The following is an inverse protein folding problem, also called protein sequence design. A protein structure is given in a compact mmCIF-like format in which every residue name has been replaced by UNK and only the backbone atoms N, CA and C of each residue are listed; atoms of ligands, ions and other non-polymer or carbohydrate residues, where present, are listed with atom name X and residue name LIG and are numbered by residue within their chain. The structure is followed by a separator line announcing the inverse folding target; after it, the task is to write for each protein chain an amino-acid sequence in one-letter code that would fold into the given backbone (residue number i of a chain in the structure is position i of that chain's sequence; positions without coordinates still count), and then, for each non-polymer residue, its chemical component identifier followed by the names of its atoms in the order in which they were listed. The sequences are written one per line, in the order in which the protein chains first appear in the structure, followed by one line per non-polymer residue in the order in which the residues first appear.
data_IF_201981406622
#
_entry.id   IF_201981406622
#
_cell.length_a   1.000
_cell.length_b   1.000
_cell.length_c   1.000
_cell.angle_alpha   90.00
_cell.angle_beta   90.00
_cell.angle_gamma   90.00
#
_symmetry.space_group_name_H-M   'P 1'
#
loop_
_entity.id
_entity.type
_entity.pdbx_description
1 polymer ?
#
# COMPACT_ATOMS: atom_id res chain seq x y z
N UNK A 1 19.88 -17.49 3.16
CA UNK A 1 19.05 -16.20 3.89
C UNK A 1 17.55 -15.68 3.27
N UNK A 2 16.72 -16.80 3.25
CA UNK A 2 15.79 -16.38 2.62
C UNK A 2 14.40 -16.55 3.46
N UNK A 3 14.47 -17.90 4.16
CA UNK A 3 13.18 -17.85 4.79
C UNK A 3 12.77 -17.28 6.53
N UNK A 4 13.90 -16.30 6.85
CA UNK A 4 14.27 -16.27 8.52
C UNK A 4 13.38 -14.55 8.40
N UNK A 5 13.94 -14.11 7.46
CA UNK A 5 13.26 -12.64 7.55
C UNK A 5 11.67 -12.30 6.75
N UNK A 6 10.95 -13.53 6.15
CA UNK A 6 9.65 -13.54 5.84
C UNK A 6 8.85 -13.60 7.59
N UNK A 7 9.71 -13.97 8.84
CA UNK A 7 8.71 -14.48 10.01
C UNK A 7 9.09 -13.10 10.06
N UNK A 8 9.42 -12.18 10.40
CA UNK A 8 9.96 -10.88 10.92
C UNK A 8 8.96 -10.04 10.24
N UNK A 9 8.98 -10.03 9.32
CA UNK A 9 7.45 -9.18 8.56
C UNK A 9 6.44 -9.58 8.90
N UNK A 10 5.27 -8.25 9.39
CA UNK A 10 4.50 -8.43 10.33
C UNK A 10 3.33 -8.88 9.35
N UNK A 11 2.21 -9.51 10.51
CA UNK A 11 1.10 -9.94 10.01
C UNK A 11 0.49 -9.12 8.91
N UNK A 12 -0.56 -8.50 8.27
CA UNK A 12 -1.05 -8.20 7.40
C UNK A 12 -2.51 -6.82 8.16
N UNK A 13 -3.11 -7.90 9.15
CA UNK A 13 -3.44 -7.08 10.11
C UNK A 13 -2.47 -5.64 10.79
N UNK A 14 -1.00 -5.95 10.87
CA UNK A 14 -0.37 -5.13 11.62
C UNK A 14 -0.21 -3.41 10.70
N UNK A 15 -0.14 -4.03 9.12
CA UNK A 15 0.16 -2.82 8.58
C UNK A 15 -1.22 -2.17 8.34
N UNK A 16 -0.65 -0.82 8.37
CA UNK A 16 -1.98 0.32 7.90
C UNK A 16 -2.62 -0.15 6.77
N UNK A 17 -4.35 -0.09 6.78
CA UNK A 17 -5.25 -0.07 5.87
C UNK A 17 -6.00 1.51 5.05
N UNK A 18 -6.47 1.40 4.29
CA UNK A 18 -7.13 2.35 3.70
C UNK A 18 -8.21 2.40 2.84
N UNK A 19 -9.40 2.67 3.28
CA UNK A 19 -10.72 2.77 2.74
C UNK A 19 -11.11 3.69 1.95
N UNK A 20 -10.67 5.16 2.16
CA UNK A 20 -10.34 6.09 0.59
C UNK A 20 -11.77 6.95 1.12
N UNK A 21 -12.60 6.76 2.39
CA UNK A 21 -13.94 7.33 2.73
C UNK A 21 -13.89 8.02 3.58
N UNK A 22 -13.91 9.23 3.54
CA UNK A 22 -14.42 10.32 5.35
C UNK A 22 -13.14 11.21 5.02
N UNK A 23 -12.66 11.64 6.08
CA UNK A 23 -11.16 12.00 6.37
C UNK A 23 -10.30 11.34 6.62
N UNK A 24 -9.74 11.45 5.16
CA UNK A 24 -8.21 10.29 5.14
C UNK A 24 -7.08 10.58 5.10
N UNK A 25 -6.35 10.51 5.77
CA UNK A 25 -4.77 10.76 5.74
C UNK A 25 -4.30 9.67 4.56
N UNK A 26 -4.48 9.73 3.49
CA UNK A 26 -3.39 9.32 2.52
C UNK A 26 -2.08 9.32 2.54
N UNK A 27 -1.80 10.15 3.40
CA UNK A 27 -0.46 10.33 3.88
C UNK A 27 0.10 9.74 5.05
N UNK A 28 -0.44 9.72 6.00
CA UNK A 28 -0.83 8.26 7.19
C UNK A 28 -0.42 7.10 6.40
N UNK A 29 -1.11 6.37 5.59
CA UNK A 29 -1.47 5.39 5.15
C UNK A 29 0.16 4.78 4.37
N UNK A 30 0.82 6.14 3.47
CA UNK A 30 1.77 6.15 2.79
C UNK A 30 2.96 6.17 3.83
N UNK A 31 3.54 7.43 4.96
CA UNK A 31 4.65 6.87 5.65
C UNK A 31 3.97 5.77 6.20
N UNK A 32 3.11 5.00 6.77
CA UNK A 32 3.02 3.93 7.58
C UNK A 32 3.42 2.84 6.61
N UNK A 33 3.43 2.74 5.48
CA UNK A 33 4.21 1.81 4.62
C UNK A 33 5.73 1.92 4.38
N UNK A 34 5.80 2.91 4.36
CA UNK A 34 7.74 3.93 4.43
C UNK A 34 7.98 3.12 5.05
N UNK A 35 7.84 3.58 6.50
CA UNK A 35 8.34 3.17 8.06
C UNK A 35 8.71 1.63 7.84
N UNK A 36 7.36 0.95 7.60
CA UNK A 36 7.31 -1.00 7.61
C UNK A 36 8.38 -1.43 6.82
N UNK A 37 8.40 -0.58 5.71
CA UNK A 37 9.23 -1.18 4.19
C UNK A 37 10.65 -0.76 4.81
N UNK A 38 11.17 0.57 5.63
CA UNK A 38 12.28 0.97 5.64
C UNK A 38 13.14 0.24 7.02
N UNK A 39 12.22 -0.18 8.41
CA UNK A 39 12.57 -0.81 9.86
C UNK A 39 12.59 -2.41 8.96
N UNK A 40 12.50 -2.90 8.25
CA UNK A 40 11.96 -4.70 7.67
C UNK A 40 13.09 -4.40 6.60
N UNK A 41 13.88 -3.42 5.64
CA UNK A 41 14.03 -3.57 4.86
C UNK A 41 13.44 -4.22 2.93
N UNK A 42 12.09 -4.77 3.23
CA UNK A 42 11.21 -4.96 2.40
C UNK A 42 11.60 -4.72 1.03
N UNK A 43 11.02 -5.27 -0.01
CA UNK A 43 11.13 -4.72 -1.29
C UNK A 43 9.88 -4.21 -2.21
N UNK A 44 9.70 -3.22 -2.95
CA UNK A 44 8.42 -2.69 -3.43
C UNK A 44 7.19 -4.20 -3.62
N UNK A 45 8.25 -4.93 -4.18
CA UNK A 45 6.91 -6.22 -4.66
C UNK A 45 6.71 -7.16 -3.35
N UNK A 46 7.36 -6.88 -2.25
CA UNK A 46 7.00 -7.52 -1.14
C UNK A 46 5.46 -6.70 -0.31
N UNK A 47 5.68 -5.36 0.07
CA UNK A 47 4.75 -4.20 0.11
C UNK A 47 3.49 -4.03 -1.16
N UNK A 48 3.63 -4.33 -2.47
CA UNK A 48 2.43 -4.10 -3.56
C UNK A 48 1.81 -5.45 -3.66
N UNK A 49 2.42 -6.73 -3.06
CA UNK A 49 1.48 -7.69 -3.13
C UNK A 49 0.78 -7.75 -2.06
N UNK A 50 0.57 -6.78 -1.11
CA UNK A 50 -0.12 -6.91 -0.18
C UNK A 50 -1.35 -5.60 0.00
N UNK A 51 -1.63 -5.13 -1.17
CA UNK A 51 -2.60 -3.71 -1.48
C UNK A 51 -3.33 -4.15 -2.01
N UNK A 52 -3.63 -5.96 -2.36
CA UNK A 52 -5.09 -5.95 -2.57
C UNK A 52 -5.92 -6.46 -1.28
N UNK A 53 -5.14 -6.35 0.08
CA UNK A 53 -5.81 -6.80 1.68
C UNK A 53 -5.59 -5.34 2.26
N UNK A 54 -4.68 -4.67 1.77
CA UNK A 54 -4.72 -2.90 2.77
C UNK A 54 -5.78 -2.09 2.27
N UNK A 55 -5.86 -2.41 0.92
CA UNK A 55 -6.76 -1.44 0.50
C UNK A 55 -8.01 -2.00 1.04
N UNK A 56 -9.48 -1.53 1.23
CA UNK A 56 -10.48 -1.43 1.49
C UNK A 56 -11.49 -0.39 0.95
N UNK A 57 -13.17 -1.00 0.86
CA UNK A 57 -13.90 0.08 0.55
C UNK A 57 -13.50 1.09 -0.94
N UNK A 58 -13.40 2.05 -0.71
CA UNK A 58 -13.37 2.73 -2.21
C UNK A 58 -12.22 2.59 -2.93
N UNK A 59 -11.37 2.66 -2.20
CA UNK A 59 -10.02 2.75 -2.63
C UNK A 59 -9.77 0.98 -2.80
N UNK A 60 -10.58 0.04 -2.36
CA UNK A 60 -9.73 -1.30 -3.48
C UNK A 60 -10.75 -1.67 -4.38
N UNK A 61 -11.93 -0.96 -4.51
CA UNK A 61 -12.36 -0.58 -5.62
C UNK A 61 -11.85 -0.41 -6.90
N UNK A 62 -10.92 1.00 -6.68
CA UNK A 62 -9.95 1.65 -7.56
C UNK A 62 -8.72 0.66 -7.93
N UNK A 63 -7.97 0.24 -6.51
CA UNK A 63 -6.90 -0.32 -6.70
C UNK A 63 -7.13 -1.74 -7.83
N UNK A 64 -8.24 -2.49 -8.03
CA UNK A 64 -8.46 -3.24 -8.35
C UNK A 64 -8.57 -3.00 -10.11
N UNK A 65 -9.02 -1.82 -10.71
CA UNK A 65 -9.26 -0.93 -11.57
C UNK A 65 -8.16 -0.34 -12.33
N UNK A 66 -7.00 -0.06 -11.62
CA UNK A 66 -5.53 0.49 -11.65
C UNK A 66 -4.70 -1.05 -11.83
N UNK A 67 -4.93 -2.03 -11.26
CA UNK A 67 -4.15 -3.38 -11.21
C UNK A 67 -4.17 -3.95 -12.73
N UNK A 68 -5.89 -3.41 -12.94
CA UNK A 68 -6.05 -4.62 -14.14
C UNK A 68 -5.88 -4.17 -15.57
N UNK A 69 -5.31 -2.52 -14.81
CA UNK A 69 -5.07 -1.77 -16.67
C UNK A 69 -3.70 -1.53 -16.67
N UNK A 70 -2.73 -1.32 -15.53
CA UNK A 70 -1.80 -0.99 -15.51
C UNK A 70 -0.01 -2.51 -14.93
N UNK A 71 -1.09 -3.41 -14.38
CA UNK A 71 -0.79 -4.84 -14.01
C UNK A 71 0.47 -4.53 -12.87
N UNK A 72 1.24 -5.21 -12.52
CA UNK A 72 2.42 -5.12 -11.06
C UNK A 72 3.03 -4.05 -11.45
N UNK A 73 3.11 -2.92 -10.41
CA UNK A 73 3.85 -1.94 -10.54
C UNK A 73 4.86 -1.64 -9.31
N UNK A 74 5.51 -0.88 -9.11
CA UNK A 74 6.42 -0.68 -7.93
C UNK A 74 5.77 0.06 -6.75
N UNK A 75 6.24 0.34 -5.65
CA UNK A 75 6.08 1.02 -4.50
C UNK A 75 5.68 2.47 -4.61
N UNK A 76 7.10 3.04 -5.10
CA UNK A 76 7.33 4.74 -5.93
C UNK A 76 6.12 4.56 -6.98
N UNK A 77 5.79 3.67 -8.06
CA UNK A 77 4.77 4.68 -8.76
C UNK A 77 3.28 4.27 -7.72
N UNK A 78 3.34 3.64 -7.36
CA UNK A 78 1.60 3.05 -6.49
C UNK A 78 1.70 4.82 -5.47
N UNK A 79 2.65 5.33 -4.64
CA UNK A 79 2.52 6.01 -3.82
C UNK A 79 2.07 7.68 -5.07
N UNK A 80 2.94 7.53 -6.33
CA UNK A 80 2.01 8.66 -7.05
C UNK A 80 0.86 8.56 -7.46
N UNK A 81 -0.06 7.08 -7.96
CA UNK A 81 -1.38 7.22 -7.61
C UNK A 81 -2.15 7.68 -6.75
N UNK A 82 -1.61 6.66 -5.70
CA UNK A 82 -2.62 7.27 -4.60
C UNK A 82 -2.70 9.07 -4.35
N UNK A 83 -1.54 9.43 -4.49
CA UNK A 83 -1.38 10.90 -3.90
C UNK A 83 -2.32 12.03 -4.92
N UNK A 84 -1.85 11.61 -6.22
CA UNK A 84 -2.97 11.45 -7.96
C UNK A 84 -4.65 12.07 -7.28
N UNK A 85 -4.68 10.73 -6.89
CA UNK A 85 -6.18 10.13 -7.08
C UNK A 85 -6.70 10.88 -6.00
N UNK A 86 -6.20 10.64 -4.26
CA UNK A 86 -6.98 11.37 -3.55
C UNK A 86 -6.14 13.01 -2.89
N UNK A 87 -5.27 13.68 -3.10
CA UNK A 87 -4.76 14.51 -3.22
C UNK A 87 -5.44 15.75 -3.78
N UNK A 88 -6.57 15.42 -4.96
CA UNK A 88 -6.63 16.16 -5.63
C UNK A 88 -8.22 16.03 -5.44
N UNK A 89 -9.05 15.04 -4.60
CA UNK A 89 -10.60 14.86 -3.91
C UNK A 89 -10.52 15.62 -2.25
N UNK A 90 -9.15 16.02 -1.98
CA UNK A 90 -9.42 16.37 -1.06
C UNK A 90 -9.63 18.33 -0.93
#
# INVERSE_FOLDING_TARGET
MGKELLKEVPKLKEWPHFSGEGEYDYMEFIRGIDMIKEDLGLTDRLVTARFNTLFTRSAHRWYIKLRQEHGHQSWTWGKTQIINKWANDA
#
